data_IF_732032337096
#
_entry.id   IF_732032337096
#
_cell.length_a   1.000
_cell.length_b   1.000
_cell.length_c   1.000
_cell.angle_alpha   90.00
_cell.angle_beta   90.00
_cell.angle_gamma   90.00
#
_symmetry.space_group_name_H-M   'P 1'
#
loop_
_entity.id
_entity.type
_entity.pdbx_description
1 polymer ?
#
# COMPACT_ATOMS: atom_id res chain seq x y z
N UNK A 1 -82.08 58.59 13.75
CA UNK A 1 -80.92 58.43 14.78
C UNK A 1 -81.08 56.75 15.59
N UNK A 2 -80.40 56.01 14.88
CA UNK A 2 -80.10 54.70 15.21
C UNK A 2 -78.87 54.43 14.74
N UNK A 3 -77.28 53.84 15.04
CA UNK A 3 -76.33 53.68 14.68
C UNK A 3 -76.49 51.73 14.32
N UNK A 4 -76.16 51.44 13.79
CA UNK A 4 -76.00 49.99 13.14
C UNK A 4 -74.39 49.38 13.00
N UNK A 5 -74.36 48.55 14.29
CA UNK A 5 -72.52 48.50 14.37
C UNK A 5 -72.90 46.67 13.41
N UNK A 6 -71.83 46.64 12.11
CA UNK A 6 -71.46 45.53 11.70
C UNK A 6 -70.24 45.03 12.53
N UNK A 7 -70.58 43.90 13.14
CA UNK A 7 -69.89 42.99 13.18
C UNK A 7 -68.66 42.35 11.70
N UNK A 8 -67.94 41.86 11.83
CA UNK A 8 -67.02 41.38 10.93
C UNK A 8 -66.40 40.11 11.43
N UNK A 9 -66.95 38.98 11.42
CA UNK A 9 -66.45 37.65 11.61
C UNK A 9 -64.90 37.10 10.60
N UNK A 10 -64.17 37.08 11.62
CA UNK A 10 -62.91 36.77 11.13
C UNK A 10 -62.43 35.21 11.08
N UNK A 11 -63.02 34.34 10.25
CA UNK A 11 -62.84 33.28 10.08
C UNK A 11 -61.37 32.66 10.64
N UNK A 12 -61.00 31.90 11.57
CA UNK A 12 -59.80 31.88 11.46
C UNK A 12 -59.52 30.33 10.89
N UNK A 13 -58.61 30.20 9.39
CA UNK A 13 -58.68 28.72 8.91
C UNK A 13 -56.73 28.43 9.59
N UNK A 14 -57.45 27.41 10.33
CA UNK A 14 -56.23 26.56 11.03
C UNK A 14 -56.11 25.38 9.66
N UNK A 15 -54.74 25.37 9.21
CA UNK A 15 -53.76 24.87 8.37
C UNK A 15 -52.89 23.74 9.32
N UNK A 16 -53.90 22.69 8.91
CA UNK A 16 -52.77 21.94 9.90
C UNK A 16 -51.55 21.01 9.25
N UNK A 17 -50.20 22.16 9.45
CA UNK A 17 -49.04 21.41 8.39
C UNK A 17 -48.67 19.95 9.07
N UNK A 18 -49.38 18.56 8.64
CA UNK A 18 -48.32 17.94 9.08
C UNK A 18 -47.11 17.65 8.83
N UNK A 19 -46.00 18.11 9.50
CA UNK A 19 -44.54 17.72 9.54
C UNK A 19 -44.43 16.48 9.45
N UNK A 20 -43.91 15.54 8.52
CA UNK A 20 -43.79 14.24 8.15
C UNK A 20 -42.20 14.25 8.49
N UNK A 21 -41.68 14.29 9.99
CA UNK A 21 -40.17 13.81 10.41
C UNK A 21 -39.68 12.75 9.69
N UNK A 22 -39.27 12.59 8.67
CA UNK A 22 -38.48 11.45 7.91
C UNK A 22 -37.35 11.88 9.01
N UNK A 23 -37.56 10.16 9.75
CA UNK A 23 -36.00 9.83 10.47
C UNK A 23 -35.16 9.20 9.71
N UNK A 24 -34.65 10.56 9.83
CA UNK A 24 -32.78 10.14 8.90
C UNK A 24 -32.26 8.99 9.78
N UNK A 25 -32.24 7.94 9.44
CA UNK A 25 -31.22 7.08 9.90
C UNK A 25 -29.92 7.58 10.48
N UNK A 26 -29.60 7.43 11.35
CA UNK A 26 -28.77 8.54 12.30
C UNK A 26 -27.21 7.36 11.26
N UNK A 27 -26.56 7.96 10.72
CA UNK A 27 -25.22 7.74 9.79
C UNK A 27 -24.40 7.91 11.55
N UNK A 28 -23.39 6.30 11.76
CA UNK A 28 -23.02 6.60 12.72
C UNK A 28 -21.88 7.20 12.33
N UNK A 29 -21.34 8.44 14.10
CA UNK A 29 -20.55 9.71 13.31
C UNK A 29 -19.26 8.42 12.87
N UNK A 30 -18.50 8.65 11.56
CA UNK A 30 -17.21 8.49 11.44
C UNK A 30 -16.43 9.05 12.38
N UNK A 31 -16.06 8.01 13.39
CA UNK A 31 -14.47 9.20 13.94
C UNK A 31 -13.82 9.66 13.13
N UNK A 32 -13.22 10.48 13.02
CA UNK A 32 -12.12 11.24 12.43
C UNK A 32 -10.98 10.77 12.47
N UNK A 33 -10.60 9.79 11.43
CA UNK A 33 -9.50 9.03 11.65
C UNK A 33 -8.27 10.06 11.54
N UNK A 34 -7.69 10.05 12.72
CA UNK A 34 -6.47 11.05 13.35
C UNK A 34 -5.11 10.73 12.11
N UNK A 35 -5.01 11.74 11.56
CA UNK A 35 -3.69 11.74 10.41
C UNK A 35 -2.76 11.47 11.14
N UNK A 36 -1.71 10.88 10.75
CA UNK A 36 -1.15 10.19 12.21
C UNK A 36 0.19 11.66 11.82
N UNK A 37 0.30 11.56 13.51
CA UNK A 37 0.90 12.81 13.38
C UNK A 37 2.73 12.60 13.82
N UNK A 38 3.23 11.41 13.64
CA UNK A 38 4.64 11.23 13.15
C UNK A 38 4.35 10.53 11.47
N UNK A 39 3.76 10.50 10.91
CA UNK A 39 3.48 10.00 9.54
C UNK A 39 4.08 8.63 9.06
N UNK A 40 3.88 8.01 7.97
CA UNK A 40 4.37 6.54 7.74
C UNK A 40 5.83 7.08 7.29
N UNK A 41 6.76 6.51 7.90
CA UNK A 41 8.08 6.22 7.06
C UNK A 41 7.75 4.84 6.28
N UNK A 42 8.03 5.03 4.77
CA UNK A 42 8.74 3.78 4.68
C UNK A 42 10.03 3.48 3.94
N UNK A 43 10.45 2.42 4.08
CA UNK A 43 11.97 1.69 3.75
C UNK A 43 11.48 1.12 2.71
N UNK A 44 12.17 1.13 1.46
CA UNK A 44 11.47 -0.10 0.25
C UNK A 44 13.07 -0.23 -0.09
N UNK A 45 13.24 -1.38 -0.06
CA UNK A 45 14.61 -2.37 -0.36
C UNK A 45 14.33 -2.99 -1.78
N UNK A 46 15.72 -3.52 -2.53
CA UNK A 46 15.34 -3.70 -4.17
C UNK A 46 14.73 -4.97 -4.44
N UNK A 47 14.24 -6.00 -3.26
CA UNK A 47 13.87 -7.76 -3.41
C UNK A 47 12.30 -7.27 -3.19
N UNK A 48 11.26 -6.57 -3.64
CA UNK A 48 10.04 -6.41 -3.54
C UNK A 48 9.40 -6.41 -1.97
N UNK A 49 10.51 -6.20 -0.80
CA UNK A 49 10.41 -5.99 0.69
C UNK A 49 10.16 -4.12 0.76
N UNK A 50 9.41 -4.26 2.01
CA UNK A 50 9.44 -2.92 2.31
C UNK A 50 9.51 -2.64 4.03
N UNK A 51 10.01 -2.22 4.72
CA UNK A 51 9.68 -1.46 5.44
C UNK A 51 8.88 -0.72 6.39
N UNK A 52 7.82 -0.81 6.70
CA UNK A 52 6.55 0.27 7.39
C UNK A 52 6.84 0.63 8.75
N UNK A 53 6.59 1.69 8.71
CA UNK A 53 6.77 2.27 10.62
C UNK A 53 5.74 3.39 10.21
N UNK A 54 4.53 2.88 10.79
CA UNK A 54 3.29 3.84 11.10
C UNK A 54 2.94 4.16 12.35
N UNK A 55 2.98 5.99 12.71
CA UNK A 55 3.03 6.25 13.73
C UNK A 55 1.58 7.03 13.98
N UNK A 56 0.60 6.84 15.08
CA UNK A 56 -0.95 6.98 15.03
C UNK A 56 -1.07 7.54 16.84
N UNK A 57 -2.05 8.37 16.90
CA UNK A 57 -2.21 8.67 18.46
C UNK A 57 -3.43 7.62 18.27
N UNK A 58 -3.86 6.81 19.46
CA UNK A 58 -4.39 6.03 20.01
C UNK A 58 -4.85 5.96 20.80
N UNK A 59 -6.68 5.78 21.17
CA UNK A 59 -6.97 5.41 22.80
C UNK A 59 -6.24 4.21 22.90
N UNK A 60 -5.66 4.59 24.41
CA UNK A 60 -5.30 3.16 25.08
C UNK A 60 -6.38 2.99 26.48
N UNK A 61 -7.36 2.14 26.50
CA UNK A 61 -7.91 1.66 27.49
C UNK A 61 -7.17 0.94 28.91
N UNK A 62 -7.48 1.76 30.00
CA UNK A 62 -6.81 1.24 30.74
C UNK A 62 -7.29 -0.29 31.66
N UNK A 63 -6.63 -1.62 32.15
CA UNK A 63 -6.64 -3.19 32.12
C UNK A 63 -6.70 -3.43 30.74
N UNK A 64 -7.39 -4.65 30.50
CA UNK A 64 -7.29 -5.44 29.18
C UNK A 64 -8.50 -5.25 27.92
N UNK A 65 -8.07 -4.89 27.02
CA UNK A 65 -8.50 -4.26 26.41
C UNK A 65 -8.40 -4.83 24.73
N UNK A 66 -9.54 -4.18 23.90
CA UNK A 66 -9.14 -4.84 21.64
C UNK A 66 -8.23 -3.69 21.49
N UNK A 67 -7.03 -3.20 20.70
CA UNK A 67 -6.83 -2.40 20.00
C UNK A 67 -6.34 -2.92 18.52
N UNK A 68 -7.46 -1.75 17.64
CA UNK A 68 -7.90 -2.25 16.40
C UNK A 68 -6.77 -1.63 15.61
N UNK A 69 -5.96 -1.65 14.41
CA UNK A 69 -5.41 -1.32 13.65
C UNK A 69 -5.42 -1.38 12.00
N UNK A 70 -6.07 -0.51 11.32
CA UNK A 70 -6.94 -0.50 10.17
C UNK A 70 -5.99 -0.07 8.94
N UNK A 71 -5.96 -0.29 8.16
CA UNK A 71 -5.30 0.17 6.66
C UNK A 71 -4.04 -0.19 6.81
N UNK A 72 -3.30 -1.79 6.94
CA UNK A 72 -2.27 -1.67 7.00
C UNK A 72 -2.00 -2.86 5.64
N UNK A 73 -0.67 -3.03 5.26
CA UNK A 73 -0.86 -3.92 3.43
C UNK A 73 -1.16 -5.15 3.82
N UNK A 74 -1.82 -5.62 2.70
CA UNK A 74 -2.64 -6.95 3.02
C UNK A 74 -1.23 -8.35 2.50
N UNK A 75 0.32 -7.11 2.15
CA UNK A 75 1.00 -8.62 1.84
C UNK A 75 1.91 -8.50 3.09
N UNK A 76 1.39 -8.21 4.37
CA UNK A 76 2.39 -7.60 5.45
C UNK A 76 2.65 -8.93 5.93
N UNK A 77 3.85 -9.62 6.30
CA UNK A 77 4.47 -10.41 7.54
C UNK A 77 4.21 -10.38 9.14
N UNK A 78 3.19 -11.68 9.30
CA UNK A 78 2.32 -11.12 10.68
C UNK A 78 3.71 -11.01 11.93
N UNK A 79 4.88 -12.03 11.52
CA UNK A 79 5.54 -12.55 12.64
C UNK A 79 6.72 -11.32 12.52
N UNK A 80 6.75 -10.08 11.45
CA UNK A 80 7.74 -8.90 11.50
C UNK A 80 7.15 -7.69 12.31
N UNK A 81 5.70 -7.83 12.82
CA UNK A 81 4.65 -6.40 13.24
C UNK A 81 5.11 -6.67 14.92
N UNK A 82 5.79 -5.14 14.97
CA UNK A 82 6.39 -4.83 16.57
C UNK A 82 5.04 -3.61 16.87
N UNK A 83 4.79 -3.31 17.57
CA UNK A 83 3.83 -2.53 18.30
C UNK A 83 4.67 -1.89 19.37
N UNK A 84 4.44 -0.50 19.62
CA UNK A 84 5.26 0.12 20.67
C UNK A 84 4.82 1.27 21.02
N UNK A 85 4.64 2.02 22.23
CA UNK A 85 4.23 3.30 22.87
C UNK A 85 5.40 3.80 23.22
N UNK A 86 5.92 4.82 22.44
CA UNK A 86 7.00 5.96 23.16
C UNK A 86 6.66 6.35 24.07
N UNK A 87 7.20 6.39 24.93
CA UNK A 87 7.46 7.58 26.11
C UNK A 87 6.56 6.55 27.29
N UNK A 88 5.65 5.51 26.99
CA UNK A 88 5.16 5.09 28.22
C UNK A 88 5.57 3.33 28.48
N UNK A 89 5.50 3.36 29.87
CA UNK A 89 5.86 1.87 30.18
C UNK A 89 4.79 1.58 30.57
N UNK A 90 4.28 -0.10 31.05
CA UNK A 90 2.76 -0.78 31.46
C UNK A 90 2.30 -1.15 30.42
N UNK A 91 2.26 -0.72 29.20
CA UNK A 91 1.79 -1.51 28.12
C UNK A 91 2.09 -2.89 28.10
N UNK A 92 1.17 -3.86 27.94
CA UNK A 92 1.78 -4.89 27.58
C UNK A 92 0.69 -5.81 26.35
N UNK A 93 1.42 -6.59 25.14
CA UNK A 93 0.96 -7.22 24.42
C UNK A 93 0.37 -8.82 24.55
N UNK A 94 -0.53 -9.10 25.02
CA UNK A 94 -1.19 -10.49 25.44
C UNK A 94 -1.49 -11.27 23.82
N UNK A 95 -1.71 -10.89 22.97
CA UNK A 95 -2.33 -11.67 21.67
C UNK A 95 -2.18 -10.25 20.96
N UNK A 96 -1.51 -11.04 19.67
CA UNK A 96 -1.59 -10.52 18.15
C UNK A 96 -2.28 -10.82 16.56
N UNK A 97 -3.08 -10.61 16.38
CA UNK A 97 -4.10 -10.89 15.43
C UNK A 97 -3.66 -10.11 14.24
N UNK A 98 -3.52 -10.78 12.88
CA UNK A 98 -3.81 -10.38 11.66
C UNK A 98 -5.43 -10.78 11.20
N UNK A 99 -5.54 -10.04 10.43
CA UNK A 99 -7.15 -10.03 10.28
C UNK A 99 -6.87 -9.67 8.66
N UNK A 100 -7.81 -10.24 7.56
CA UNK A 100 -7.33 -10.00 5.94
C UNK A 100 -8.38 -11.37 5.69
N UNK A 101 -9.50 -11.21 4.81
CA UNK A 101 -10.44 -12.12 4.09
C UNK A 101 -10.55 -11.33 2.68
N UNK A 102 -9.18 -12.36 1.88
CA UNK A 102 -9.11 -12.12 0.78
C UNK A 102 -10.32 -12.84 -0.22
N UNK A 103 -11.21 -11.95 -0.34
CA UNK A 103 -12.92 -11.68 -0.93
C UNK A 103 -12.41 -12.23 -2.20
N UNK A 104 -12.16 -13.16 -2.89
CA UNK A 104 -12.01 -14.05 -4.12
C UNK A 104 -13.37 -15.15 -3.93
N UNK A 105 -13.67 -15.39 -5.90
CA UNK A 105 -14.47 -16.80 -5.88
C UNK A 105 -14.78 -17.92 -5.30
N UNK A 106 -13.23 -18.31 -4.62
CA UNK A 106 -12.63 -19.70 -3.96
C UNK A 106 -12.86 -18.94 -2.86
N UNK A 107 -13.03 -18.24 -2.31
CA UNK A 107 -13.00 -17.58 -0.92
C UNK A 107 -14.71 -17.53 -0.43
N UNK A 108 -15.59 -17.08 -1.55
CA UNK A 108 -16.64 -17.46 -1.54
C UNK A 108 -17.58 -18.44 -1.60
N UNK A 109 -17.07 -19.31 -2.53
CA UNK A 109 -17.45 -21.11 -2.24
C UNK A 109 -17.24 -21.71 -1.27
N UNK A 110 -16.06 -21.78 -0.79
CA UNK A 110 -14.82 -22.20 0.74
C UNK A 110 -16.74 -21.79 1.57
N UNK A 111 -16.43 -20.50 1.87
CA UNK A 111 -17.54 -19.61 3.32
C UNK A 111 -19.02 -20.19 3.17
N UNK A 112 -19.34 -20.62 1.76
CA UNK A 112 -20.57 -20.60 1.64
C UNK A 112 -20.56 -22.74 1.37
N UNK A 113 -20.17 -22.87 1.69
CA UNK A 113 -20.28 -24.67 1.67
C UNK A 113 -21.34 -25.46 2.43
N UNK A 114 -22.21 -26.23 2.18
CA UNK A 114 -23.26 -26.20 3.50
C UNK A 114 -24.54 -25.31 3.13
N UNK A 115 -24.56 -24.26 2.44
CA UNK A 115 -25.31 -23.05 2.13
C UNK A 115 -26.10 -23.11 0.86
N UNK A 116 -27.21 -22.72 1.04
CA UNK A 116 -28.60 -22.43 0.37
C UNK A 116 -27.83 -21.43 -1.07
N UNK A 117 -27.75 -21.56 -2.23
CA UNK A 117 -27.23 -20.83 -3.28
C UNK A 117 -28.65 -21.13 -4.43
N UNK A 118 -28.13 -19.68 -5.02
CA UNK A 118 -29.23 -19.67 -5.79
C UNK A 118 -28.33 -19.66 -7.53
N UNK A 119 -28.47 -20.60 -8.21
CA UNK A 119 -27.52 -20.32 -9.77
C UNK A 119 -28.68 -20.08 -11.03
N UNK A 120 -28.73 -19.32 -11.70
CA UNK A 120 -29.03 -18.94 -13.20
C UNK A 120 -28.48 -19.22 -14.00
N UNK A 121 -28.73 -20.51 -15.11
CA UNK A 121 -27.97 -20.54 -16.30
C UNK A 121 -28.60 -20.00 -17.40
N UNK A 122 -27.56 -19.90 -18.81
CA UNK A 122 -27.61 -19.74 -19.58
C UNK A 122 -28.90 -19.54 -20.46
N UNK A 123 -29.82 -20.27 -20.03
CA UNK A 123 -31.06 -20.35 -20.58
C UNK A 123 -31.93 -20.11 -19.64
N UNK A 124 -31.39 -18.91 -19.18
CA UNK A 124 -32.35 -18.39 -17.35
C UNK A 124 -33.02 -19.58 -16.90
N UNK A 125 -33.08 -20.30 -16.59
CA UNK A 125 -33.67 -21.38 -16.03
C UNK A 125 -32.94 -21.63 -14.29
N UNK A 126 -33.63 -21.24 -12.88
CA UNK A 126 -33.13 -21.18 -11.82
C UNK A 126 -33.17 -22.21 -11.28
N UNK A 127 -32.22 -22.73 -10.73
CA UNK A 127 -31.67 -23.51 -9.77
C UNK A 127 -31.59 -23.30 -8.16
N UNK A 128 -32.03 -24.14 -7.49
CA UNK A 128 -31.85 -23.46 -5.68
C UNK A 128 -30.92 -24.72 -5.20
N UNK A 129 -30.37 -24.66 -5.04
CA UNK A 129 -29.40 -26.10 -3.66
C UNK A 129 -29.02 -25.53 -3.19
N UNK A 130 -28.48 -26.55 -2.02
CA UNK A 130 -26.72 -26.39 -0.96
C UNK A 130 -25.87 -26.86 -2.08
N UNK A 131 -25.15 -25.63 -1.49
CA UNK A 131 -23.52 -25.91 -2.09
C UNK A 131 -22.56 -26.94 -1.33
N UNK A 132 -22.54 -28.43 -2.22
CA UNK A 132 -21.65 -29.18 -1.47
C UNK A 132 -20.16 -28.92 -2.03
N UNK A 133 -20.14 -28.39 -3.36
CA UNK A 133 -18.46 -28.43 -3.73
C UNK A 133 -18.98 -27.16 -5.01
N UNK A 134 -17.71 -26.34 -4.86
CA UNK A 134 -17.70 -25.17 -5.93
C UNK A 134 -16.21 -25.25 -6.39
N UNK A 135 -16.19 -24.49 -7.11
CA UNK A 135 -14.80 -24.13 -8.12
C UNK A 135 -13.17 -23.97 -7.58
N UNK A 136 -13.05 -24.92 -7.79
CA UNK A 136 -11.37 -25.32 -6.95
C UNK A 136 -10.49 -24.92 -8.67
N UNK A 137 -9.26 -24.88 -8.65
CA UNK A 137 -8.17 -25.17 -9.06
C UNK A 137 -8.19 -25.96 -10.27
N UNK A 138 -8.66 -26.32 -11.65
CA UNK A 138 -9.25 -27.13 -12.43
C UNK A 138 -10.35 -27.62 -11.96
N UNK A 139 -11.15 -27.73 -11.22
CA UNK A 139 -12.48 -28.10 -11.55
C UNK A 139 -13.27 -27.38 -12.18
N UNK A 140 -14.20 -27.53 -13.40
CA UNK A 140 -14.86 -26.81 -13.72
C UNK A 140 -16.79 -26.97 -13.81
N UNK A 141 -17.23 -27.88 -12.32
CA UNK A 141 -18.53 -28.18 -11.92
C UNK A 141 -18.37 -27.78 -10.87
N UNK A 142 -19.62 -27.37 -10.99
CA UNK A 142 -20.73 -26.97 -9.02
C UNK A 142 -21.83 -28.10 -8.92
N UNK A 143 -21.47 -28.61 -7.61
CA UNK A 143 -21.85 -29.16 -6.88
C UNK A 143 -22.95 -28.92 -6.33
N UNK A 144 -24.52 -29.25 -6.39
CA UNK A 144 -25.78 -28.95 -5.50
C UNK A 144 -26.27 -29.93 -4.92
N UNK A 145 -27.09 -30.27 -3.77
CA UNK A 145 -27.47 -30.74 -2.60
C UNK A 145 -29.03 -30.49 -2.91
N UNK A 146 -30.08 -31.19 -2.92
CA UNK A 146 -31.24 -30.42 -2.26
C UNK A 146 -31.67 -30.72 -0.87
N UNK A 147 -30.82 -31.30 -0.17
CA UNK A 147 -30.58 -30.55 1.07
C UNK A 147 -29.40 -30.59 1.85
N UNK A 148 -29.00 -29.72 3.04
CA UNK A 148 -27.66 -29.48 4.02
C UNK A 148 -26.96 -31.19 3.76
N UNK A 149 -26.19 -31.14 3.10
CA UNK A 149 -24.72 -31.97 3.39
C UNK A 149 -25.30 -33.30 2.31
N UNK A 150 -26.21 -32.76 1.21
CA UNK A 150 -26.54 -34.28 0.49
C UNK A 150 -27.70 -34.23 -0.43
N UNK A 151 -28.43 -35.07 -0.16
CA UNK A 151 -29.96 -35.19 -0.75
C UNK A 151 -29.98 -35.93 -2.61
N UNK A 152 -30.38 -35.37 -3.27
CA UNK A 152 -30.50 -35.53 -4.25
C UNK A 152 -29.44 -34.54 -5.24
N UNK A 153 -28.44 -34.83 -5.85
CA UNK A 153 -27.16 -34.51 -5.84
C UNK A 153 -27.52 -33.87 -7.68
N UNK A 154 -26.91 -32.70 -7.66
CA UNK A 154 -27.39 -32.35 -9.22
C UNK A 154 -25.64 -31.92 -9.17
N UNK A 155 -24.87 -32.02 -10.68
CA UNK A 155 -23.74 -31.36 -11.13
C UNK A 155 -23.89 -30.20 -12.42
N UNK A 156 -23.62 -28.97 -12.12
CA UNK A 156 -23.94 -28.03 -12.90
C UNK A 156 -22.68 -27.81 -13.60
N UNK A 157 -22.31 -27.84 -15.16
CA UNK A 157 -21.28 -27.37 -15.70
C UNK A 157 -21.38 -25.73 -15.45
N UNK A 158 -19.64 -25.19 -15.08
CA UNK A 158 -19.76 -24.05 -15.39
C UNK A 158 -19.94 -22.93 -16.58
N UNK A 159 -19.71 -23.57 -17.91
CA UNK A 159 -20.26 -23.10 -18.69
C UNK A 159 -22.04 -22.87 -19.11
N UNK A 160 -22.73 -23.48 -18.17
CA UNK A 160 -23.75 -23.49 -18.50
C UNK A 160 -24.51 -22.24 -17.23
N UNK A 161 -23.61 -21.90 -16.46
CA UNK A 161 -24.21 -20.55 -15.79
C UNK A 161 -23.72 -19.42 -16.19
N UNK A 162 -24.64 -18.63 -15.52
CA UNK A 162 -25.08 -16.89 -16.20
C UNK A 162 -24.41 -16.22 -14.66
N UNK A 163 -24.97 -16.46 -13.53
CA UNK A 163 -24.77 -15.91 -12.59
C UNK A 163 -24.82 -16.85 -11.51
N UNK A 164 -24.30 -16.84 -10.48
CA UNK A 164 -24.43 -17.16 -8.80
C UNK A 164 -24.88 -16.02 -7.94
N UNK A 165 -25.76 -15.97 -7.44
CA UNK A 165 -26.20 -15.90 -6.06
C UNK A 165 -25.83 -16.33 -4.56
N UNK A 166 -24.92 -15.85 -4.22
CA UNK A 166 -25.00 -16.12 -2.49
C UNK A 166 -25.88 -15.69 -1.42
N UNK A 167 -25.96 -16.43 -0.91
CA UNK A 167 -26.71 -15.49 0.62
C UNK A 167 -26.00 -14.53 0.99
N UNK A 168 -26.60 -13.40 1.75
CA UNK A 168 -25.42 -12.26 2.42
C UNK A 168 -24.46 -12.82 3.20
N UNK A 169 -23.20 -11.97 2.61
CA UNK A 169 -22.23 -12.38 3.00
C UNK A 169 -22.08 -12.42 4.74
N UNK A 170 -21.24 -13.52 5.48
CA UNK A 170 -21.08 -13.41 7.06
C UNK A 170 -20.79 -12.12 7.67
N UNK A 171 -21.52 -11.49 8.53
CA UNK A 171 -21.27 -10.54 9.55
C UNK A 171 -19.83 -10.65 10.09
N UNK A 172 -19.02 -9.58 10.21
CA UNK A 172 -17.58 -9.89 10.21
C UNK A 172 -16.47 -9.93 9.22
N UNK A 173 -16.94 -9.35 8.41
CA UNK A 173 -15.68 -9.62 6.74
C UNK A 173 -15.23 -8.88 6.93
N UNK A 174 -13.31 -8.93 7.01
CA UNK A 174 -12.84 -8.18 7.27
C UNK A 174 -11.97 -8.01 5.71
N UNK A 175 -12.65 -6.89 4.76
CA UNK A 175 -12.50 -6.67 3.52
C UNK A 175 -11.11 -5.80 3.50
N UNK A 176 -10.91 -5.17 4.47
CA UNK A 176 -9.53 -4.25 4.35
C UNK A 176 -8.67 -5.04 5.92
N UNK A 177 -7.49 -5.26 5.04
CA UNK A 177 -6.60 -6.06 6.21
C UNK A 177 -6.23 -4.95 7.05
N UNK A 178 -6.18 -5.67 8.35
CA UNK A 178 -5.95 -4.63 9.94
C UNK A 178 -5.26 -6.12 11.15
N UNK A 179 -4.81 -5.18 11.96
CA UNK A 179 -4.45 -5.89 13.18
C UNK A 179 -5.07 -5.84 14.41
N UNK A 180 -5.38 -6.28 15.20
CA UNK A 180 -6.08 -6.60 16.37
C UNK A 180 -4.67 -7.27 17.69
N UNK A 181 -4.90 -6.75 18.29
CA UNK A 181 -4.30 -6.50 19.73
C UNK A 181 -5.04 -6.68 20.97
N UNK A 182 -5.07 -7.60 21.50
CA UNK A 182 -5.67 -7.66 22.49
C UNK A 182 -4.28 -7.13 24.07
N UNK A 183 -4.60 -6.00 24.64
CA UNK A 183 -3.34 -5.55 25.31
C UNK A 183 -3.87 -4.88 26.96
N UNK A 184 -2.83 -4.99 27.24
CA UNK A 184 -3.10 -5.17 28.81
C UNK A 184 -2.37 -3.51 29.20
N UNK A 185 -2.96 -2.71 29.77
CA UNK A 185 -2.40 -1.40 29.81
C UNK A 185 -2.66 -1.23 31.23
N UNK A 186 -1.19 -0.64 32.33
CA UNK A 186 -1.38 -0.24 33.61
C UNK A 186 -1.95 1.17 33.98
N UNK A 187 -1.54 1.62 32.98
CA UNK A 187 -2.15 3.31 32.90
C UNK A 187 -2.89 3.53 33.01
N UNK A 188 -3.98 5.10 33.05
CA UNK A 188 -5.26 5.57 32.55
C UNK A 188 -5.14 5.63 31.25
N UNK A 189 -7.15 5.69 30.82
CA UNK A 189 -7.23 5.49 29.42
C UNK A 189 -6.88 7.29 28.98
N UNK A 190 -6.47 7.30 27.84
CA UNK A 190 -5.77 8.43 27.12
C UNK A 190 -5.11 8.24 25.57
N UNK A 191 -5.22 8.98 25.18
CA UNK A 191 -4.90 8.82 23.79
C UNK A 191 -3.58 9.42 23.71
N UNK A 192 -2.33 7.93 23.02
CA UNK A 192 -1.53 8.00 23.21
C UNK A 192 -0.52 7.80 21.62
N UNK A 193 0.57 8.10 21.76
CA UNK A 193 1.45 7.77 20.46
C UNK A 193 1.42 5.99 20.17
N UNK A 194 1.02 5.64 19.58
CA UNK A 194 1.50 4.36 19.01
C UNK A 194 2.27 4.35 17.81
N UNK A 195 3.60 3.61 17.74
CA UNK A 195 3.65 2.67 16.49
C UNK A 195 4.05 1.41 16.36
N UNK A 196 3.46 1.24 15.08
CA UNK A 196 3.52 -0.16 14.76
C UNK A 196 4.80 -0.13 13.40
N UNK A 197 5.52 -1.28 13.22
CA UNK A 197 6.34 -1.54 12.31
C UNK A 197 6.08 -2.84 11.78
N UNK A 198 5.95 -2.90 10.33
CA UNK A 198 6.03 -4.63 10.09
C UNK A 198 7.03 -4.46 8.73
N UNK A 199 6.87 -5.94 8.70
CA UNK A 199 7.96 -5.61 7.02
C UNK A 199 6.61 -6.30 5.86
N UNK A 200 6.33 -5.95 4.60
CA UNK A 200 5.47 -6.06 3.72
C UNK A 200 6.53 -6.56 2.29
N UNK A 201 5.41 -7.08 1.73
CA UNK A 201 6.06 -7.51 -0.04
C UNK A 201 5.05 -6.45 -1.03
N UNK A 202 5.23 -6.56 -2.13
CA UNK A 202 4.57 -5.90 -2.82
C UNK A 202 5.26 -4.12 -3.60
N UNK A 203 6.13 -3.93 -2.65
CA UNK A 203 6.74 -2.70 -2.86
C UNK A 203 8.51 -2.68 -3.77
N UNK A 204 8.99 -2.22 -4.39
CA UNK A 204 9.80 -2.36 -5.24
C UNK A 204 10.32 -0.90 -6.01
N UNK A 205 11.56 -1.07 -5.98
CA UNK A 205 12.31 0.16 -6.89
C UNK A 205 13.46 -0.22 -7.43
N UNK A 206 13.45 0.76 -8.41
CA UNK A 206 14.89 0.53 -9.51
C UNK A 206 15.30 2.03 -9.93
N UNK A 207 16.44 2.29 -10.29
CA UNK A 207 17.57 3.39 -10.65
C UNK A 207 17.19 3.09 -12.60
N UNK A 208 16.97 4.04 -13.07
CA UNK A 208 17.11 4.26 -14.63
C UNK A 208 17.81 5.67 -14.57
N UNK A 209 18.84 5.46 -15.49
CA UNK A 209 19.40 6.76 -16.27
C UNK A 209 19.65 6.88 -17.79
N UNK A 210 19.79 8.31 -17.98
CA UNK A 210 19.21 8.91 -19.30
C UNK A 210 20.55 9.46 -19.24
N UNK A 211 21.94 9.22 -20.35
CA UNK A 211 22.85 10.10 -20.61
C UNK A 211 22.82 10.16 -21.89
N UNK A 212 23.12 11.76 -22.37
CA UNK A 212 23.05 12.57 -23.48
C UNK A 212 24.09 12.63 -23.59
N UNK A 213 25.37 12.58 -24.93
CA UNK A 213 26.14 13.00 -24.92
C UNK A 213 26.12 13.81 -26.08
N UNK A 214 27.06 14.97 -26.24
CA UNK A 214 26.76 15.85 -27.11
C UNK A 214 27.12 15.61 -29.01
N UNK A 215 27.11 15.97 -29.57
CA UNK A 215 27.63 16.54 -30.81
C UNK A 215 29.41 15.96 -30.86
N UNK A 216 30.24 16.58 -30.94
CA UNK A 216 32.13 16.28 -30.39
C UNK A 216 32.49 15.19 -29.11
N UNK A 217 31.22 14.47 -28.76
CA UNK A 217 31.79 13.40 -28.06
C UNK A 217 32.90 14.32 -26.75
N UNK A 218 32.61 15.28 -25.85
CA UNK A 218 33.09 15.64 -25.13
C UNK A 218 32.59 16.28 -23.76
N UNK A 219 31.35 16.27 -23.80
CA UNK A 219 30.47 16.32 -22.98
C UNK A 219 28.82 15.44 -22.75
N UNK A 220 28.75 15.51 -21.23
CA UNK A 220 27.51 14.22 -21.35
C UNK A 220 26.56 14.98 -19.89
N UNK A 221 25.36 14.67 -20.55
CA UNK A 221 24.29 15.16 -19.20
C UNK A 221 23.90 13.82 -18.75
N UNK A 222 24.04 13.69 -17.31
CA UNK A 222 22.92 12.41 -16.87
C UNK A 222 21.71 12.50 -16.08
N UNK A 223 20.80 11.83 -16.14
CA UNK A 223 19.38 12.42 -15.73
C UNK A 223 18.79 11.17 -15.18
N UNK A 224 19.00 10.87 -13.94
CA UNK A 224 18.63 10.04 -12.90
C UNK A 224 17.07 9.78 -12.20
N UNK A 225 16.16 8.67 -12.75
CA UNK A 225 15.27 8.26 -12.08
C UNK A 225 15.10 6.87 -11.05
N UNK A 226 14.15 7.41 -10.34
CA UNK A 226 14.09 6.25 -9.64
C UNK A 226 12.42 5.80 -9.71
N UNK A 227 12.22 4.67 -10.24
CA UNK A 227 10.68 3.77 -10.45
C UNK A 227 10.45 2.75 -9.61
N UNK A 228 8.98 3.50 -8.86
CA UNK A 228 8.70 2.87 -7.26
C UNK A 228 7.54 2.22 -7.91
N UNK A 229 7.64 0.98 -7.47
CA UNK A 229 6.13 -0.06 -7.65
C UNK A 229 5.31 -0.26 -6.40
N UNK A 230 4.41 -0.04 -6.19
CA UNK A 230 3.00 -0.18 -5.38
C UNK A 230 2.06 -1.83 -5.63
N UNK A 231 2.40 -2.66 -5.26
CA UNK A 231 1.06 -3.95 -5.39
C UNK A 231 0.87 -4.32 -4.20
N UNK A 232 1.44 -3.51 -2.39
CA UNK A 232 1.11 -4.04 -1.41
C UNK A 232 -0.19 -4.38 -0.59
N UNK A 233 -0.94 -3.78 -1.62
CA UNK A 233 -2.71 -4.01 -1.60
C UNK A 233 -3.57 -2.85 -1.09
N UNK A 234 -2.70 -1.61 -0.41
CA UNK A 234 -3.00 -0.36 0.15
C UNK A 234 -2.57 0.96 -0.26
N UNK A 235 -2.57 2.05 -0.11
CA UNK A 235 -2.18 3.33 -0.53
C UNK A 235 -1.67 3.72 0.64
N UNK A 236 -0.40 4.61 0.27
CA UNK A 236 0.59 5.22 1.02
C UNK A 236 0.41 6.90 0.84
N UNK A 237 -0.33 7.22 1.68
CA UNK A 237 -0.24 8.93 2.15
C UNK A 237 1.06 9.59 2.14
N UNK A 238 1.31 10.90 1.98
CA UNK A 238 2.32 11.90 2.41
C UNK A 238 3.14 10.89 3.53
N UNK A 239 3.80 10.17 2.80
CA UNK A 239 5.00 8.99 3.77
C UNK A 239 6.24 9.38 3.30
N UNK A 240 7.14 9.40 4.86
CA UNK A 240 8.60 9.74 4.92
C UNK A 240 9.18 8.85 3.72
N UNK A 241 10.07 8.89 2.32
CA UNK A 241 9.99 7.78 1.79
C UNK A 241 11.71 7.73 1.95
N UNK A 242 12.41 6.15 1.78
CA UNK A 242 13.68 5.44 2.17
C UNK A 242 13.96 5.31 1.07
N UNK A 243 14.65 4.81 0.10
CA UNK A 243 15.30 3.79 -0.44
C UNK A 243 16.23 2.77 -0.18
N UNK A 244 16.66 2.16 -0.05
CA UNK A 244 17.85 0.95 0.36
C UNK A 244 18.48 0.08 -0.82
N UNK A 245 19.74 0.77 -1.25
CA UNK A 245 20.60 0.30 -2.39
C UNK A 245 21.50 -1.32 -1.97
N UNK A 246 21.76 -2.23 -2.31
CA UNK A 246 22.87 -3.02 -1.66
C UNK A 246 22.32 -4.28 -1.93
N UNK A 247 23.25 -5.33 -1.96
CA UNK A 247 22.24 -7.42 -2.27
C UNK A 247 22.13 -7.16 -0.71
N UNK A 248 20.97 -7.55 -0.63
CA UNK A 248 20.24 -8.20 0.76
C UNK A 248 20.11 -10.06 0.10
N UNK A 249 21.51 -10.36 0.87
CA UNK A 249 20.78 -11.69 1.08
C UNK A 249 20.04 -12.05 1.96
N UNK A 250 19.06 -12.72 1.26
CA UNK A 250 18.19 -13.29 2.10
C UNK A 250 18.14 -14.21 3.15
N UNK A 251 19.11 -13.91 4.09
CA UNK A 251 18.44 -14.71 5.58
C UNK A 251 18.19 -14.43 6.80
N UNK A 252 17.31 -14.89 7.44
CA UNK A 252 16.54 -14.41 8.64
C UNK A 252 17.21 -13.30 9.61
N UNK A 253 18.09 -13.27 9.73
CA UNK A 253 19.67 -12.57 10.30
C UNK A 253 19.26 -11.02 9.61
N UNK A 254 18.65 -10.54 9.10
CA UNK A 254 18.67 -9.49 8.21
C UNK A 254 17.51 -8.42 8.20
N UNK A 255 15.81 -9.90 8.51
CA UNK A 255 14.64 -8.84 9.42
C UNK A 255 15.42 -8.67 10.84
N UNK A 256 16.12 -9.08 11.73
CA UNK A 256 16.80 -8.78 13.02
C UNK A 256 17.58 -7.65 12.79
N UNK A 257 18.16 -7.51 11.56
CA UNK A 257 18.84 -6.71 11.38
C UNK A 257 18.34 -4.92 11.14
N UNK A 258 17.16 -5.67 10.10
CA UNK A 258 16.49 -4.49 9.35
C UNK A 258 15.57 -3.51 11.02
N UNK A 259 15.25 -4.58 11.86
CA UNK A 259 14.77 -4.07 13.20
C UNK A 259 15.33 -3.87 14.18
N UNK A 260 16.73 -3.83 13.80
CA UNK A 260 17.63 -3.25 14.69
C UNK A 260 18.21 -1.74 14.14
N UNK A 261 18.04 -1.21 13.10
CA UNK A 261 17.77 -0.21 12.56
C UNK A 261 16.57 0.45 12.77
N UNK A 262 15.80 -0.40 13.35
CA UNK A 262 14.55 0.88 13.88
C UNK A 262 15.06 1.70 15.15
N UNK A 263 16.02 0.66 15.97
CA UNK A 263 16.83 1.31 17.06
C UNK A 263 17.41 2.51 17.00
N UNK A 264 18.19 2.64 16.01
CA UNK A 264 19.17 3.64 16.09
C UNK A 264 19.28 5.31 15.74
N UNK A 265 17.99 5.06 14.57
CA UNK A 265 17.92 6.66 13.65
C UNK A 265 16.73 7.32 14.35
N UNK A 266 17.35 8.34 15.58
CA UNK A 266 16.43 9.40 16.02
C UNK A 266 17.62 10.55 15.49
N UNK A 267 17.31 11.63 14.75
CA UNK A 267 17.73 12.82 14.45
C UNK A 267 18.48 13.11 13.09
N UNK A 268 18.22 13.57 12.38
CA UNK A 268 18.43 14.73 11.59
C UNK A 268 17.53 15.48 10.30
N UNK A 269 17.18 16.73 11.10
CA UNK A 269 16.26 17.74 9.94
C UNK A 269 17.60 18.42 9.73
N UNK A 270 17.11 18.61 8.17
CA UNK A 270 17.55 19.95 7.21
C UNK A 270 17.01 19.10 5.94
N UNK A 271 16.11 20.37 5.30
CA UNK A 271 15.35 20.51 4.22
C UNK A 271 15.94 20.50 2.75
N UNK A 272 16.34 19.44 2.05
CA UNK A 272 16.50 19.61 0.73
C UNK A 272 15.27 18.72 -0.40
N UNK A 273 14.65 19.53 -1.22
CA UNK A 273 13.64 18.72 -1.68
C UNK A 273 14.57 17.22 -2.06
N UNK A 274 15.24 17.31 -2.95
CA UNK A 274 15.87 16.15 -3.50
C UNK A 274 16.07 14.83 -2.10
N UNK A 275 16.65 13.32 -3.35
CA UNK A 275 17.42 12.93 -2.45
C UNK A 275 18.61 13.08 -2.16
N UNK A 276 18.37 12.73 -0.17
CA UNK A 276 19.64 12.42 0.19
C UNK A 276 20.19 11.58 0.15
N UNK A 277 21.42 10.67 0.13
CA UNK A 277 22.54 9.68 0.55
C UNK A 277 23.28 9.71 2.02
N UNK A 278 22.84 8.75 2.57
CA UNK A 278 23.61 8.16 3.66
C UNK A 278 24.74 6.82 3.52
N UNK A 279 25.88 6.81 3.68
CA UNK A 279 26.36 5.80 3.90
C UNK A 279 25.72 4.84 5.18
N UNK A 280 25.55 3.73 5.03
CA UNK A 280 25.02 2.92 6.65
C UNK A 280 25.81 1.20 6.19
N UNK A 281 26.79 0.99 6.78
CA UNK A 281 28.02 -0.04 6.06
C UNK A 281 27.88 -0.38 5.01
N UNK A 282 27.62 -1.71 4.47
CA UNK A 282 27.76 -1.79 3.37
C UNK A 282 26.47 -1.45 2.32
N UNK A 283 25.97 -0.71 3.06
CA UNK A 283 24.25 -0.07 1.98
C UNK A 283 24.30 1.73 1.96
N UNK A 284 23.61 2.34 0.64
CA UNK A 284 23.22 3.23 0.91
C UNK A 284 21.57 3.35 0.77
N UNK A 285 21.41 4.42 1.97
CA UNK A 285 20.33 4.76 2.30
C UNK A 285 19.72 6.30 1.44
N UNK A 286 18.84 6.35 0.81
CA UNK A 286 18.47 7.39 0.07
C UNK A 286 17.21 8.12 0.38
N UNK A 287 17.12 9.42 1.07
CA UNK A 287 15.83 9.44 1.79
C UNK A 287 15.47 10.52 0.55
N UNK A 288 14.11 10.51 0.01
CA UNK A 288 13.29 11.93 -0.57
C UNK A 288 13.19 13.20 0.47
N UNK A 289 14.03 14.12 0.35
CA UNK A 289 13.10 15.55 0.96
C UNK A 289 12.02 15.76 1.58
N UNK A 290 11.35 15.11 0.72
CA UNK A 290 9.54 15.95 0.55
C UNK A 290 8.72 14.31 0.90
N UNK A 291 7.72 14.74 1.18
CA UNK A 291 6.47 13.49 1.30
C UNK A 291 5.95 12.93 -0.01
N UNK A 292 6.06 11.90 -0.18
CA UNK A 292 5.45 10.99 -1.72
C UNK A 292 4.41 10.29 -1.56
N UNK A 293 3.30 10.10 -2.31
CA UNK A 293 2.14 9.52 -2.48
C UNK A 293 2.46 8.20 -3.03
N UNK A 294 2.09 7.28 -2.30
CA UNK A 294 2.10 5.81 -3.76
C UNK A 294 1.12 4.93 -3.46
N UNK A 295 0.04 5.09 -4.95
CA UNK A 295 -1.56 4.84 -4.64
C UNK A 295 -0.93 3.42 -4.69
N UNK A 296 -1.88 2.15 -4.38
CA UNK A 296 -1.90 0.79 -4.67
C UNK A 296 -1.85 0.53 -6.39
N UNK A 297 -1.15 -0.44 -6.80
CA UNK A 297 -1.70 -0.72 -8.57
C UNK A 297 -0.81 0.54 -8.96
N UNK A 298 0.31 1.33 -8.54
CA UNK A 298 0.88 2.46 -9.00
C UNK A 298 2.65 2.49 -9.70
N UNK A 299 2.67 2.96 -10.76
CA UNK A 299 3.89 2.97 -10.88
C UNK A 299 4.41 4.52 -10.84
N UNK A 300 5.54 4.86 -9.92
CA UNK A 300 5.53 6.46 -9.90
C UNK A 300 7.23 6.60 -10.20
N UNK A 301 7.45 7.60 -10.85
CA UNK A 301 9.03 8.12 -11.34
C UNK A 301 9.19 9.15 -10.44
N UNK A 302 10.49 9.55 -10.02
CA UNK A 302 11.00 10.24 -8.98
C UNK A 302 11.80 10.86 -9.41
N UNK A 303 12.85 12.09 -9.60
CA UNK A 303 13.79 12.29 -9.81
C UNK A 303 14.94 11.98 -8.66
N UNK A 304 16.30 11.00 -9.52
CA UNK A 304 16.89 11.13 -8.22
C UNK A 304 18.18 12.09 -8.56
N UNK A 305 18.77 12.22 -9.51
CA UNK A 305 19.50 13.76 -9.84
C UNK A 305 19.46 13.62 -11.45
N UNK A 306 20.08 15.08 -11.66
CA UNK A 306 20.05 15.83 -13.06
C UNK A 306 21.56 16.50 -12.52
N UNK A 307 22.37 16.03 -13.10
CA UNK A 307 23.72 16.76 -13.87
C UNK A 307 23.89 16.90 -15.42
N UNK A 308 24.13 18.22 -15.64
CA UNK A 308 24.69 18.69 -17.11
C UNK A 308 26.34 19.00 -17.05
N UNK A 309 26.44 19.22 -18.97
CA UNK A 309 27.33 19.70 -19.14
C UNK A 309 28.57 18.83 -18.33
N UNK A 310 28.58 17.46 -17.93
CA UNK A 310 29.88 17.06 -17.53
C UNK A 310 31.19 16.57 -18.97
N UNK A 311 32.54 16.51 -18.20
CA UNK A 311 33.07 16.27 -19.16
C UNK A 311 33.44 14.54 -19.05
N UNK A 312 33.28 14.17 -20.68
CA UNK A 312 33.19 12.88 -20.65
C UNK A 312 34.44 12.42 -21.30
N UNK A 313 35.24 11.45 -21.28
CA UNK A 313 36.24 11.09 -22.41
C UNK A 313 35.81 9.65 -23.01
N UNK A 314 35.49 9.78 -24.18
CA UNK A 314 35.41 8.96 -25.31
C UNK A 314 36.26 7.61 -25.44
N UNK A 315 36.31 6.13 -25.06
CA UNK A 315 37.58 5.33 -25.19
C UNK A 315 37.18 4.02 -26.18
N UNK A 316 37.76 3.68 -26.49
CA UNK A 316 37.71 2.43 -27.33
C UNK A 316 38.34 1.52 -26.82
N UNK A 317 37.87 0.12 -26.02
CA UNK A 317 38.59 -0.90 -25.91
C UNK A 317 38.67 -2.07 -26.67
N UNK A 318 39.83 -2.81 -26.61
CA UNK A 318 39.61 -3.76 -27.89
C UNK A 318 39.97 -5.19 -27.20
N UNK A 319 39.50 -6.02 -26.68
CA UNK A 319 39.95 -7.15 -25.93
C UNK A 319 39.53 -8.10 -26.62
N UNK A 320 40.26 -8.87 -27.67
CA UNK A 320 40.18 -9.52 -28.71
C UNK A 320 40.24 -11.26 -28.71
N UNK A 321 40.30 -11.25 -27.31
CA UNK A 321 40.06 -12.94 -26.08
C UNK A 321 38.98 -12.96 -25.77
N UNK A 322 37.76 -11.96 -26.14
CA UNK A 322 36.69 -11.82 -24.77
C UNK A 322 35.80 -11.19 -26.11
N UNK A 323 35.93 -10.30 -27.09
CA UNK A 323 35.20 -9.71 -27.72
C UNK A 323 35.46 -10.20 -29.27
N UNK A 324 35.69 -10.94 -29.94
CA UNK A 324 36.54 -11.21 -30.77
C UNK A 324 37.33 -9.96 -31.85
N UNK A 325 36.04 -9.37 -33.08
CA UNK A 325 36.54 -8.63 -33.49
C UNK A 325 35.91 -7.37 -33.46
N UNK A 326 35.14 -7.21 -31.96
CA UNK A 326 34.33 -5.94 -31.79
C UNK A 326 35.36 -5.00 -31.10
N UNK A 327 35.00 -3.55 -31.16
CA UNK A 327 35.69 -2.67 -30.40
C UNK A 327 34.71 -2.51 -29.47
N UNK A 328 34.76 -2.12 -28.43
CA UNK A 328 33.54 -1.39 -26.96
C UNK A 328 34.32 -0.02 -27.25
N UNK A 329 32.73 0.55 -27.33
CA UNK A 329 32.86 2.41 -26.93
C UNK A 329 32.95 2.48 -25.51
N UNK A 330 33.43 3.12 -24.70
CA UNK A 330 33.57 3.41 -22.94
C UNK A 330 33.18 4.89 -23.27
N UNK A 331 32.62 5.27 -22.07
CA UNK A 331 32.40 6.80 -21.83
C UNK A 331 33.23 6.85 -20.15
N UNK A 332 33.80 7.32 -19.99
CA UNK A 332 34.05 8.05 -18.94
C UNK A 332 34.39 8.69 -18.31
N UNK A 333 33.56 9.31 -17.16
CA UNK A 333 33.13 11.02 -16.09
C UNK A 333 33.44 10.41 -15.11
N UNK A 334 33.72 11.53 -14.20
CA UNK A 334 34.17 11.78 -12.63
C UNK A 334 32.61 12.01 -12.23
N UNK A 335 32.20 10.79 -11.39
CA UNK A 335 31.49 11.30 -10.32
C UNK A 335 31.59 12.09 -8.94
N UNK A 336 32.09 12.92 -9.30
CA UNK A 336 32.36 14.17 -8.23
C UNK A 336 31.04 15.42 -8.23
N UNK A 337 31.21 16.22 -6.82
CA UNK A 337 30.44 17.27 -6.34
C UNK A 337 30.59 18.25 -7.68
N UNK A 338 31.48 18.53 -8.27
CA UNK A 338 32.23 19.64 -8.99
C UNK A 338 31.36 19.00 -10.93
N UNK A 339 30.62 18.06 -10.39
CA UNK A 339 30.10 17.77 -11.46
C UNK A 339 28.82 18.02 -11.32
N UNK A 340 28.06 18.36 -10.36
CA UNK A 340 26.78 18.18 -9.89
C UNK A 340 26.11 16.28 -9.84
N UNK A 341 27.45 15.78 -9.19
CA UNK A 341 26.99 14.15 -8.71
C UNK A 341 27.84 14.01 -7.53
N UNK A 342 27.89 13.31 -7.06
CA UNK A 342 29.21 13.54 -5.81
C UNK A 342 28.21 12.18 -4.87
N UNK A 343 27.12 11.63 -5.24
CA UNK A 343 26.87 10.59 -4.50
C UNK A 343 26.86 9.17 -5.29
N UNK A 344 26.98 8.09 -4.03
CA UNK A 344 26.88 6.69 -4.61
C UNK A 344 25.29 6.56 -5.70
N UNK A 345 26.10 6.00 -6.78
CA UNK A 345 24.92 5.87 -7.88
C UNK A 345 24.35 4.21 -7.83
N UNK A 346 22.55 3.93 -7.45
CA UNK A 346 22.22 2.77 -7.23
C UNK A 346 22.55 2.28 -8.93
N UNK A 347 22.47 0.85 -8.32
CA UNK A 347 23.16 -0.02 -9.60
C UNK A 347 21.06 0.39 -10.40
N UNK A 348 21.55 0.04 -12.14
CA UNK A 348 20.82 0.62 -12.76
C UNK A 348 20.94 0.56 -13.99
N UNK A 349 19.84 0.38 -14.81
CA UNK A 349 19.92 0.69 -16.41
C UNK A 349 20.41 2.14 -16.60
N UNK A 350 21.38 2.61 -17.38
CA UNK A 350 21.66 3.18 -18.12
C UNK A 350 21.36 3.46 -19.76
N UNK A 351 20.75 4.24 -20.59
CA UNK A 351 20.81 4.32 -21.88
C UNK A 351 21.45 5.74 -22.01
N UNK A 352 22.10 5.39 -23.13
CA UNK A 352 22.83 6.13 -23.76
C UNK A 352 22.85 6.62 -24.84
N UNK A 353 22.56 8.12 -25.34
CA UNK A 353 22.23 8.76 -26.15
C UNK A 353 22.85 9.75 -27.02
N UNK A 354 22.90 9.93 -28.39
CA UNK A 354 23.72 10.66 -29.02
C UNK A 354 22.86 12.31 -28.86
N UNK A 355 22.91 13.31 -28.67
CA UNK A 355 22.50 14.81 -29.14
C UNK A 355 22.61 14.50 -30.59
N UNK A 356 21.56 15.21 -31.87
CA UNK A 356 21.92 15.49 -33.11
C UNK A 356 22.40 16.80 -33.38
N UNK A 357 22.84 17.18 -34.44
CA UNK A 357 23.20 18.52 -34.75
C UNK A 357 22.06 19.74 -34.73
N UNK A 358 20.45 19.17 -34.50
CA UNK A 358 19.90 20.28 -34.33
C UNK A 358 18.89 19.93 -33.24
N UNK A 359 19.74 20.43 -32.60
CA UNK A 359 18.98 19.38 -30.87
C UNK A 359 18.31 18.64 -30.33
N UNK A 360 17.94 17.70 -31.03
CA UNK A 360 16.61 16.55 -30.99
C UNK A 360 17.31 15.89 -30.09
#
# INVERSE_FOLDING_TARGET
MKRVSRYVSMGLLVTLILSMTVWGAAEKPEVPQDKPVGGIELTIYNDQLALVKDQRYLQLVTGISTLTFDEVSALLDPSSVMIRTPGLTGVRVLEQNFEHDDVSEDWLFKKHLGQKIKITTLEGRIIEGYLLAGWHKGWQNLIIGSEPGGGDIQIIQSEQIKSIDFPKLPRGLVVRPRLVWELQNANPTDKRLVEVSYLTRGLSWKADYIATINGDDDRIDVMGWVTLKNNSGIDYSDVRLKLRAGDVRQEPEEAEKAVAYLRATVNDEKANEGFREQSFFEYHLYTLGRPATLKNNQLKQVELLTAADIPVQKRYIYEGALDGQKVKVMLEFENSAANHLGMPLPKGTIRVQKADHEGS
#
